data_IF_387163014051
#
_entry.id   IF_387163014051
#
_cell.length_a   1.000
_cell.length_b   1.000
_cell.length_c   1.000
_cell.angle_alpha   90.00
_cell.angle_beta   90.00
_cell.angle_gamma   90.00
#
_symmetry.space_group_name_H-M   'P 1'
#
loop_
_entity.id
_entity.type
_entity.pdbx_description
1 polymer ?
#
# COMPACT_ATOMS: atom_id res chain seq x y z
N UNK A 1 26.30 -12.91 5.28
CA UNK A 1 26.80 -12.27 4.17
C UNK A 1 27.17 -12.86 3.11
N UNK A 2 28.12 -13.43 2.53
CA UNK A 2 29.13 -13.89 1.86
C UNK A 2 27.92 -14.99 0.79
N UNK A 3 27.55 -15.47 1.41
CA UNK A 3 26.36 -16.18 0.44
C UNK A 3 25.15 -15.62 -0.81
N UNK A 4 24.68 -14.42 0.55
CA UNK A 4 24.00 -13.10 -0.07
C UNK A 4 24.60 -12.47 -1.08
N UNK A 5 25.64 -12.36 -1.26
CA UNK A 5 27.21 -11.41 -2.18
C UNK A 5 27.65 -12.17 -3.09
N UNK A 6 28.04 -13.48 -3.16
CA UNK A 6 27.71 -13.87 -4.34
C UNK A 6 26.41 -14.73 -5.13
N UNK A 7 24.94 -14.49 -4.54
CA UNK A 7 23.98 -14.98 -5.28
C UNK A 7 23.39 -13.24 -6.00
N UNK A 8 23.58 -12.39 -5.58
CA UNK A 8 24.19 -10.86 -6.02
C UNK A 8 25.18 -10.60 -7.07
N UNK A 9 25.93 -11.46 -7.28
CA UNK A 9 26.73 -10.85 -7.99
C UNK A 9 27.91 -10.04 -7.32
N UNK A 10 27.75 -9.91 -5.96
CA UNK A 10 28.89 -8.99 -5.36
C UNK A 10 29.76 -9.38 -4.62
N UNK A 11 29.95 -10.52 -4.81
CA UNK A 11 30.93 -11.37 -4.19
C UNK A 11 32.65 -10.56 -3.87
N UNK A 12 33.10 -10.13 -5.30
CA UNK A 12 34.45 -8.74 -5.52
C UNK A 12 33.86 -7.57 -5.06
N UNK A 13 32.50 -7.35 -4.41
CA UNK A 13 32.48 -6.08 -4.30
C UNK A 13 33.44 -5.05 -2.97
N UNK A 14 34.21 -4.01 -3.08
CA UNK A 14 35.15 -3.63 -1.90
C UNK A 14 34.41 -2.72 -0.76
N UNK A 15 33.79 -4.17 -0.06
CA UNK A 15 33.52 -3.72 0.95
C UNK A 15 33.70 -4.57 1.91
N UNK A 16 34.47 -3.82 3.14
CA UNK A 16 35.11 -4.34 4.45
C UNK A 16 33.79 -4.40 5.54
N UNK A 17 33.69 -5.74 5.98
CA UNK A 17 33.22 -6.33 7.19
C UNK A 17 33.59 -6.61 8.26
N UNK A 18 33.09 -6.05 9.18
CA UNK A 18 33.17 -6.34 10.65
C UNK A 18 32.08 -6.50 11.78
N UNK A 19 32.46 -7.19 12.60
CA UNK A 19 31.51 -7.89 13.49
C UNK A 19 31.42 -6.77 15.05
N UNK A 20 31.31 -6.06 15.14
CA UNK A 20 31.40 -5.09 16.25
C UNK A 20 29.80 -4.51 16.80
N UNK A 21 30.54 -4.34 18.31
CA UNK A 21 29.00 -3.53 18.65
C UNK A 21 29.23 -2.56 19.70
N UNK A 22 30.65 -2.50 20.32
CA UNK A 22 31.09 -1.71 20.81
C UNK A 22 31.43 0.05 19.98
N UNK A 23 30.48 1.28 20.39
CA UNK A 23 30.93 2.33 19.34
C UNK A 23 32.39 2.71 19.58
N UNK A 24 32.72 3.00 20.50
CA UNK A 24 34.06 2.90 21.15
C UNK A 24 34.87 2.00 20.18
N UNK A 25 35.04 1.23 20.22
CA UNK A 25 35.87 0.26 19.50
C UNK A 25 35.72 0.14 17.97
N UNK A 26 34.39 0.41 17.36
CA UNK A 26 34.24 1.05 16.15
C UNK A 26 34.76 2.28 15.45
N UNK A 27 34.86 3.46 16.72
CA UNK A 27 34.67 4.59 16.20
C UNK A 27 36.45 4.18 16.34
N UNK A 28 36.99 3.97 17.53
CA UNK A 28 38.63 4.02 17.42
C UNK A 28 39.24 2.73 15.83
N UNK A 29 38.40 1.90 15.49
CA UNK A 29 38.93 0.89 14.86
C UNK A 29 39.26 2.45 13.15
N UNK A 30 37.76 2.76 12.89
CA UNK A 30 37.51 3.88 11.81
C UNK A 30 38.52 5.00 12.04
N UNK A 31 39.29 5.36 13.53
CA UNK A 31 40.48 6.33 13.42
C UNK A 31 41.63 5.83 12.64
N UNK A 32 41.74 4.90 12.26
CA UNK A 32 43.30 4.38 12.37
C UNK A 32 43.78 4.21 11.04
N UNK A 33 42.70 4.69 10.26
CA UNK A 33 43.34 5.27 8.29
C UNK A 33 42.57 6.10 7.95
N UNK A 34 42.37 5.50 6.69
CA UNK A 34 41.69 6.45 5.32
C UNK A 34 40.14 5.94 6.19
N UNK A 35 38.95 6.82 6.83
CA UNK A 35 37.90 6.81 7.05
C UNK A 35 37.04 6.34 5.86
N UNK A 36 36.53 5.38 5.82
CA UNK A 36 35.40 5.17 4.27
C UNK A 36 34.38 6.19 4.23
N UNK A 37 33.91 6.26 3.40
CA UNK A 37 32.81 7.66 2.49
C UNK A 37 31.72 7.18 2.91
N UNK A 38 31.51 5.50 3.24
CA UNK A 38 30.29 5.28 3.93
C UNK A 38 30.30 4.28 4.83
N UNK A 39 29.55 4.61 5.74
CA UNK A 39 29.72 3.54 7.30
C UNK A 39 28.09 2.91 7.11
N UNK A 40 27.67 1.29 7.51
CA UNK A 40 26.63 1.11 7.87
C UNK A 40 26.53 0.12 8.70
N UNK A 41 25.80 0.65 9.67
CA UNK A 41 25.63 0.10 10.97
C UNK A 41 24.12 -0.59 11.20
N UNK A 42 24.37 -2.00 10.92
CA UNK A 42 23.13 -2.79 10.87
C UNK A 42 23.15 -3.89 12.10
N UNK A 43 22.49 -3.52 13.35
CA UNK A 43 21.33 -2.52 13.80
C UNK A 43 21.88 -1.54 15.04
N UNK A 44 21.32 -0.33 14.70
CA UNK A 44 21.18 0.43 16.35
C UNK A 44 20.78 -0.09 17.22
N UNK A 45 20.14 -1.13 17.27
CA UNK A 45 19.81 -1.33 18.39
C UNK A 45 20.42 -2.15 19.12
N UNK A 46 21.60 -2.88 18.56
CA UNK A 46 22.78 -3.49 18.83
C UNK A 46 23.87 -3.43 19.35
N UNK A 47 24.06 -2.03 19.10
CA UNK A 47 25.24 -0.94 19.55
C UNK A 47 25.30 -0.31 20.85
N UNK A 48 26.29 -0.72 21.36
CA UNK A 48 26.50 -0.12 22.81
C UNK A 48 27.38 0.98 23.24
N UNK A 49 27.56 1.70 24.28
CA UNK A 49 28.54 2.73 24.39
C UNK A 49 28.82 2.87 26.24
N UNK A 50 29.85 2.81 26.84
CA UNK A 50 30.51 2.99 27.99
C UNK A 50 29.78 4.09 28.65
N UNK A 51 29.31 5.25 27.74
CA UNK A 51 28.79 6.54 28.60
C UNK A 51 27.84 6.21 29.37
N UNK A 52 26.77 5.34 29.16
CA UNK A 52 25.67 5.20 29.92
C UNK A 52 25.38 3.30 30.24
N UNK A 53 25.63 3.55 31.82
CA UNK A 53 24.94 2.44 32.34
C UNK A 53 23.36 1.79 32.12
N UNK A 54 23.33 1.66 30.80
CA UNK A 54 22.06 0.85 30.47
C UNK A 54 22.28 -0.54 29.64
N UNK A 55 20.94 -1.31 29.69
CA UNK A 55 21.94 -2.26 28.66
C UNK A 55 21.32 -2.08 26.86
N UNK A 56 22.28 -2.72 26.42
CA UNK A 56 21.85 -2.75 24.67
C UNK A 56 20.46 -2.53 24.07
N UNK A 57 20.22 -2.06 22.93
CA UNK A 57 18.24 -2.21 22.99
C UNK A 57 17.80 -1.13 23.89
N UNK A 58 18.01 -1.05 24.99
CA UNK A 58 17.12 0.44 25.59
C UNK A 58 17.47 1.23 24.72
N UNK A 59 16.31 2.72 24.73
CA UNK A 59 16.06 4.42 24.34
C UNK A 59 17.46 4.87 24.92
N UNK A 60 18.31 4.39 26.21
CA UNK A 60 19.28 5.24 26.34
C UNK A 60 20.31 4.93 25.88
N UNK A 61 20.40 3.74 25.32
CA UNK A 61 21.67 3.42 24.90
C UNK A 61 21.60 3.69 23.21
N UNK A 62 20.61 3.30 22.40
CA UNK A 62 20.39 3.62 21.10
C UNK A 62 20.68 5.16 20.73
N UNK A 63 20.39 5.50 21.97
CA UNK A 63 20.36 7.45 21.79
C UNK A 63 21.77 7.50 22.41
N UNK A 64 22.08 7.33 22.79
CA UNK A 64 23.76 7.74 22.84
C UNK A 64 24.57 7.12 21.86
N UNK A 65 24.62 5.79 21.79
CA UNK A 65 25.24 5.25 20.42
C UNK A 65 25.17 5.65 19.04
N UNK A 66 23.49 6.36 18.58
CA UNK A 66 23.54 7.04 18.15
C UNK A 66 24.10 8.63 17.46
N UNK A 67 24.30 9.36 18.69
CA UNK A 67 24.66 10.29 19.26
C UNK A 67 26.31 10.13 18.97
N UNK A 68 26.81 9.69 19.42
CA UNK A 68 28.30 8.90 19.40
C UNK A 68 28.46 9.00 17.56
N UNK A 69 28.28 7.87 17.02
CA UNK A 69 27.81 7.74 15.75
C UNK A 69 27.93 9.32 14.59
N UNK A 70 26.97 9.85 15.21
CA UNK A 70 26.95 11.00 14.31
C UNK A 70 27.82 12.25 14.34
N UNK A 71 28.73 12.28 15.80
CA UNK A 71 29.51 13.34 15.99
C UNK A 71 30.74 12.64 15.36
N UNK A 72 31.18 11.61 15.28
CA UNK A 72 31.94 10.70 14.38
C UNK A 72 31.72 11.22 12.99
N UNK A 73 30.58 10.45 11.94
CA UNK A 73 30.27 11.30 10.68
C UNK A 73 30.57 12.90 10.91
N UNK A 74 30.40 13.87 11.47
CA UNK A 74 30.39 15.29 10.98
C UNK A 74 31.75 15.42 11.23
N UNK A 75 32.98 14.97 12.21
CA UNK A 75 34.24 14.95 12.35
C UNK A 75 34.95 14.53 10.85
N UNK A 76 34.50 13.47 10.90
CA UNK A 76 35.15 12.70 9.45
C UNK A 76 34.88 13.56 8.47
N UNK A 77 33.62 13.82 7.83
CA UNK A 77 33.17 13.75 6.80
C UNK A 77 32.37 12.70 6.09
N UNK A 78 32.54 11.38 6.57
CA UNK A 78 32.12 10.00 6.66
C UNK A 78 29.91 9.98 6.31
N UNK A 79 29.42 9.67 5.52
CA UNK A 79 28.21 9.47 5.53
C UNK A 79 28.42 7.97 6.61
N UNK A 80 27.08 7.89 7.44
CA UNK A 80 26.86 6.91 7.91
C UNK A 80 25.21 6.57 7.92
N UNK A 81 24.92 5.41 7.39
CA UNK A 81 23.78 4.78 7.25
C UNK A 81 23.21 3.96 8.53
N UNK A 82 23.00 4.36 9.43
CA UNK A 82 21.62 3.40 10.50
C UNK A 82 20.71 2.89 10.32
N UNK A 83 20.63 1.23 10.68
CA UNK A 83 19.67 0.69 10.32
C UNK A 83 18.89 0.28 11.53
N UNK A 84 17.58 0.59 11.43
CA UNK A 84 16.75 0.44 12.63
C UNK A 84 15.47 -0.78 12.33
N UNK A 85 14.92 -1.45 13.25
CA UNK A 85 14.15 -2.55 13.23
C UNK A 85 12.42 -1.66 13.81
N UNK A 86 11.78 -1.62 12.99
CA UNK A 86 10.41 -1.13 13.02
C UNK A 86 9.47 -2.52 13.88
N UNK A 87 8.48 -1.98 15.36
CA UNK A 87 8.27 -2.82 15.98
C UNK A 87 6.70 -3.24 15.26
N UNK A 88 6.07 -4.11 15.46
CA UNK A 88 4.74 -4.53 14.60
C UNK A 88 3.59 -3.73 14.79
N UNK A 89 3.74 -2.12 15.59
CA UNK A 89 3.00 -0.80 15.53
C UNK A 89 3.57 -0.22 14.77
N UNK A 90 4.56 -0.39 13.78
CA UNK A 90 4.90 0.42 12.46
C UNK A 90 5.99 1.83 13.36
N UNK A 91 6.44 1.33 15.32
CA UNK A 91 6.73 2.44 15.34
C UNK A 91 8.71 1.64 15.68
N UNK A 92 9.45 2.20 15.35
CA UNK A 92 11.17 2.42 15.44
C UNK A 92 11.18 1.44 17.20
N UNK A 93 11.76 0.35 17.63
CA UNK A 93 11.64 -0.28 18.53
C UNK A 93 13.59 0.84 19.12
N UNK A 94 13.25 1.71 19.81
CA UNK A 94 13.95 2.94 20.01
C UNK A 94 14.09 3.87 18.90
N UNK A 95 14.17 5.11 19.71
CA UNK A 95 12.84 5.89 20.03
C UNK A 95 12.88 6.74 18.42
N UNK A 96 11.75 7.38 17.97
CA UNK A 96 11.32 8.59 17.36
C UNK A 96 12.75 9.94 17.81
N UNK A 97 13.55 9.21 19.10
CA UNK A 97 14.61 9.96 19.27
C UNK A 97 15.54 10.40 18.13
N UNK A 98 15.80 9.02 17.86
CA UNK A 98 17.17 8.87 16.13
C UNK A 98 16.56 9.79 15.18
N UNK A 99 15.35 9.89 15.21
CA UNK A 99 14.57 10.50 13.66
C UNK A 99 14.88 12.19 14.18
N UNK A 100 14.82 12.44 15.16
CA UNK A 100 15.41 13.64 15.45
C UNK A 100 16.71 14.10 15.13
N UNK A 101 17.75 13.08 15.08
CA UNK A 101 19.18 13.91 15.37
C UNK A 101 19.64 13.30 13.79
N UNK A 102 19.24 12.72 13.10
CA UNK A 102 19.81 12.36 11.82
C UNK A 102 18.95 13.43 10.78
N UNK A 103 19.91 13.59 9.50
CA UNK A 103 19.40 14.40 8.50
C UNK A 103 18.60 13.71 7.43
N UNK A 104 18.18 12.73 7.25
CA UNK A 104 17.50 11.52 6.63
C UNK A 104 16.99 10.32 7.26
N UNK A 105 15.51 10.15 7.00
CA UNK A 105 15.22 9.04 7.37
C UNK A 105 14.42 8.61 6.59
N UNK A 106 14.13 7.43 5.97
CA UNK A 106 14.08 6.45 5.14
C UNK A 106 12.89 5.63 5.43
N UNK A 107 12.19 5.36 5.12
CA UNK A 107 11.13 3.64 5.55
C UNK A 107 11.19 3.13 4.38
N UNK A 108 11.49 1.74 4.86
CA UNK A 108 11.38 0.51 3.87
C UNK A 108 10.08 -0.42 3.46
N UNK A 109 8.99 0.11 3.57
CA UNK A 109 7.49 -0.73 3.72
C UNK A 109 7.14 -1.80 2.75
N UNK A 110 6.82 -2.61 3.30
CA UNK A 110 5.95 -3.97 2.82
C UNK A 110 6.42 -5.26 3.74
N UNK A 111 5.07 -5.76 3.69
CA UNK A 111 4.97 -7.30 4.32
C UNK A 111 5.69 -8.42 3.83
N UNK A 112 6.29 -9.49 4.76
CA UNK A 112 7.06 -10.59 4.02
C UNK A 112 6.21 -11.23 2.89
N UNK A 113 4.81 -12.03 2.67
CA UNK A 113 4.13 -12.34 1.34
C UNK A 113 3.69 -11.24 0.33
N UNK A 114 4.55 -9.79 0.43
CA UNK A 114 4.23 -8.68 -0.69
C UNK A 114 4.94 -8.88 -1.63
N UNK A 115 4.93 -8.93 -2.77
CA UNK A 115 6.20 -9.20 -3.78
C UNK A 115 6.84 -7.90 -3.83
N UNK A 116 6.33 -6.80 -3.50
CA UNK A 116 6.76 -5.01 -3.62
C UNK A 116 7.26 -5.06 -2.44
N UNK A 117 8.02 -3.41 -2.41
CA UNK A 117 8.70 -2.76 -1.38
C UNK A 117 8.79 -1.40 -1.71
N UNK A 118 8.03 -0.87 -1.06
CA UNK A 118 8.51 0.82 -1.33
C UNK A 118 9.05 1.62 -0.30
N UNK A 119 9.97 2.55 -0.55
CA UNK A 119 10.93 3.04 0.39
C UNK A 119 10.60 4.89 -0.24
N UNK A 120 10.14 5.36 1.28
CA UNK A 120 9.49 6.16 1.75
C UNK A 120 10.42 7.01 2.29
N UNK A 121 10.30 8.68 2.15
CA UNK A 121 11.28 9.45 3.04
C UNK A 121 10.18 9.64 3.92
N UNK A 122 11.13 9.97 5.22
CA UNK A 122 10.04 10.33 5.99
C UNK A 122 10.18 11.34 6.53
N UNK A 123 11.82 11.96 6.87
CA UNK A 123 12.20 13.15 6.59
C UNK A 123 13.32 13.11 6.29
N UNK A 124 13.58 14.13 5.53
CA UNK A 124 14.67 14.79 4.23
C UNK A 124 15.20 16.16 4.95
N UNK A 125 16.06 16.48 5.52
CA UNK A 125 16.89 18.09 5.39
C UNK A 125 17.24 18.42 3.86
N UNK A 126 17.58 17.36 3.07
CA UNK A 126 18.01 18.07 1.88
C UNK A 126 16.72 17.97 0.11
N UNK A 127 16.20 18.05 0.64
CA UNK A 127 14.85 18.27 -0.33
C UNK A 127 13.44 17.39 0.05
N UNK A 128 12.73 17.57 -0.88
CA UNK A 128 11.49 16.73 0.08
C UNK A 128 11.16 15.53 0.14
N UNK A 129 10.37 15.48 0.93
CA UNK A 129 9.74 13.75 1.76
C UNK A 129 8.66 12.75 1.26
N UNK A 130 8.11 13.78 -0.55
CA UNK A 130 6.96 13.20 -0.82
C UNK A 130 7.20 12.34 -2.46
N UNK A 131 8.56 12.35 -2.30
CA UNK A 131 9.20 11.18 -3.18
C UNK A 131 8.86 9.54 -2.88
N UNK A 132 8.52 8.40 -3.33
CA UNK A 132 9.04 7.25 -3.47
C UNK A 132 9.14 6.50 -4.55
N UNK A 133 10.22 5.53 -3.59
CA UNK A 133 10.79 4.16 -4.85
C UNK A 133 10.02 2.90 -4.56
N UNK A 134 9.49 2.73 -5.65
CA UNK A 134 8.60 1.01 -5.54
C UNK A 134 9.66 -0.03 -6.27
N UNK A 135 10.07 -1.11 -5.57
CA UNK A 135 10.94 -2.03 -5.78
C UNK A 135 9.86 -3.85 -5.68
N UNK A 136 10.40 -4.39 -6.59
CA UNK A 136 9.97 -5.88 -6.77
C UNK A 136 10.79 -6.63 -6.30
N UNK A 137 10.44 -7.83 -5.12
CA UNK A 137 10.89 -8.79 -4.95
C UNK A 137 11.42 -9.48 -5.65
N UNK A 138 12.73 -9.78 -5.94
CA UNK A 138 12.95 -10.83 -6.80
C UNK A 138 14.00 -12.35 -6.45
N UNK A 139 13.70 -13.56 -6.91
CA UNK A 139 15.32 -14.01 -6.39
C UNK A 139 16.36 -13.59 -6.29
N UNK A 140 16.80 -12.85 -7.48
CA UNK A 140 18.20 -11.76 -7.64
C UNK A 140 18.17 -11.00 -6.67
N UNK A 141 17.22 -10.63 -5.79
CA UNK A 141 17.46 -9.06 -4.97
C UNK A 141 15.96 -8.07 -5.32
N UNK A 142 16.32 -6.51 -4.99
CA UNK A 142 15.15 -5.81 -5.56
C UNK A 142 15.81 -5.56 -6.58
N UNK A 143 14.53 -5.45 -7.77
CA UNK A 143 14.14 -4.45 -8.82
C UNK A 143 13.52 -3.46 -8.91
N UNK A 144 14.09 -2.07 -9.24
CA UNK A 144 13.67 -1.01 -9.42
C UNK A 144 12.31 -0.99 -9.95
N UNK A 145 11.19 -1.00 -10.03
CA UNK A 145 10.18 -0.49 -10.90
C UNK A 145 9.82 1.11 -11.63
N UNK A 146 10.43 1.16 -12.40
CA UNK A 146 9.92 2.65 -13.04
C UNK A 146 8.40 3.09 -12.75
N UNK A 147 7.94 2.20 -13.49
CA UNK A 147 6.31 2.89 -13.55
C UNK A 147 5.56 1.36 -12.26
N UNK A 148 4.89 1.84 -11.67
CA UNK A 148 4.59 1.16 -10.36
C UNK A 148 2.88 1.29 -10.61
N UNK A 149 1.96 1.89 -11.46
CA UNK A 149 0.89 1.60 -11.88
C UNK A 149 0.93 0.83 -12.91
N UNK A 150 1.33 0.67 -13.70
CA UNK A 150 1.77 -0.60 -14.63
C UNK A 150 1.08 -2.37 -13.88
N UNK A 151 2.25 -1.79 -12.81
CA UNK A 151 2.09 -3.40 -11.83
C UNK A 151 1.05 -3.42 -10.80
N UNK A 152 0.46 -1.99 -10.48
CA UNK A 152 -0.37 -2.54 -9.61
C UNK A 152 -2.00 -2.43 -10.46
N UNK A 153 -1.49 -2.92 -11.91
CA UNK A 153 -2.74 -2.85 -12.75
C UNK A 153 -2.76 -4.23 -13.75
N UNK A 154 -1.25 -4.65 -13.89
CA UNK A 154 -0.77 -5.68 -14.71
C UNK A 154 -1.70 -7.64 -14.49
N UNK A 155 -2.45 -7.44 -13.42
CA UNK A 155 -3.50 -8.59 -12.87
C UNK A 155 -4.79 -8.05 -12.71
N UNK A 156 -5.68 -7.27 -13.18
CA UNK A 156 -6.46 -6.63 -12.95
C UNK A 156 -7.82 -8.01 -13.79
N UNK A 157 -8.66 -7.98 -13.22
CA UNK A 157 -9.49 -8.62 -13.54
C UNK A 157 -10.39 -7.71 -14.02
N UNK A 158 -10.12 -7.92 -15.48
CA UNK A 158 -11.84 -6.85 -16.42
C UNK A 158 -12.84 -7.27 -16.35
N UNK A 159 -13.58 -6.71 -15.63
CA UNK A 159 -15.54 -7.05 -15.67
C UNK A 159 -16.16 -7.41 -14.62
N UNK A 160 -15.16 -7.93 -13.74
CA UNK A 160 -15.44 -8.16 -12.35
C UNK A 160 -16.55 -7.11 -11.46
N UNK A 161 -17.25 -7.61 -11.17
CA UNK A 161 -18.13 -6.43 -9.90
C UNK A 161 -17.42 -6.38 -8.88
N UNK A 162 -17.45 -4.87 -8.25
CA UNK A 162 -16.72 -4.91 -6.95
C UNK A 162 -15.16 -4.31 -7.39
N UNK A 163 -14.43 -4.36 -8.58
CA UNK A 163 -13.20 -3.47 -8.51
C UNK A 163 -13.90 -1.67 -9.51
N UNK A 164 -12.84 -1.38 -9.10
CA UNK A 164 -12.41 0.34 -9.40
C UNK A 164 -11.22 0.99 -9.21
N UNK A 165 -10.84 1.40 -10.34
CA UNK A 165 -9.01 2.08 -10.70
C UNK A 165 -9.66 3.87 -10.01
N UNK A 166 -8.70 3.25 -8.85
CA UNK A 166 -8.12 4.58 -8.09
C UNK A 166 -7.00 5.30 -9.02
N UNK A 167 -7.40 6.84 -9.35
CA UNK A 167 -6.09 7.55 -10.11
C UNK A 167 -5.28 7.95 -8.28
N UNK A 168 -4.93 7.96 -7.75
CA UNK A 168 -3.44 8.81 -6.37
C UNK A 168 -2.83 8.96 -6.80
N UNK A 169 -2.32 9.96 -5.69
CA UNK A 169 -1.16 10.66 -5.45
C UNK A 169 -0.22 9.81 -4.26
N UNK A 170 0.81 9.65 -4.24
CA UNK A 170 1.74 9.11 -3.83
C UNK A 170 2.72 10.33 -3.78
N UNK A 171 2.99 10.82 -2.38
CA UNK A 171 3.58 12.31 -2.18
C UNK A 171 3.18 13.26 -3.50
N UNK A 172 4.67 13.24 -4.65
CA UNK A 172 4.49 13.84 -5.48
C UNK A 172 3.84 13.06 -6.73
N UNK A 173 3.96 11.78 -6.53
CA UNK A 173 3.95 10.78 -8.24
C UNK A 173 2.66 10.57 -8.31
N UNK A 174 2.02 10.66 -9.10
CA UNK A 174 0.63 9.63 -9.77
C UNK A 174 0.67 8.39 -9.65
N UNK A 175 -0.14 7.35 -8.90
CA UNK A 175 -0.30 6.19 -9.06
C UNK A 175 -1.60 5.78 -9.19
N UNK A 176 -1.52 4.65 -10.01
CA UNK A 176 -3.73 3.82 -10.14
C UNK A 176 -3.05 2.78 -10.10
N UNK A 177 -4.47 2.52 -8.92
CA UNK A 177 -4.32 1.54 -8.21
C UNK A 177 -5.39 0.70 -8.25
N UNK A 178 -5.69 -0.34 -8.31
CA UNK A 178 -7.37 -1.47 -7.95
C UNK A 178 -7.72 -0.86 -6.36
N UNK A 179 -8.77 -1.10 -6.11
CA UNK A 179 -9.34 -0.98 -5.23
C UNK A 179 -10.87 -2.02 -5.48
N UNK A 180 -10.92 -3.39 -4.70
CA UNK A 180 -11.06 -4.49 -4.31
C UNK A 180 -12.21 -4.68 -3.56
N UNK A 181 -13.88 -4.47 -3.78
CA UNK A 181 -14.71 -4.74 -2.76
C UNK A 181 -15.57 -6.27 -2.69
N UNK A 182 -15.83 -6.52 -2.17
CA UNK A 182 -16.65 -7.63 -1.66
C UNK A 182 -17.62 -7.39 -0.77
N UNK A 183 -19.23 -7.27 -1.32
CA UNK A 183 -20.12 -6.93 -0.69
C UNK A 183 -20.87 -8.10 -0.58
N UNK A 184 -21.07 -9.09 0.00
CA UNK A 184 -21.83 -10.28 0.91
C UNK A 184 -23.20 -10.58 1.57
N UNK A 185 -24.44 -10.84 1.65
CA UNK A 185 -25.31 -11.14 2.37
C UNK A 185 -24.28 -11.52 3.70
N UNK A 186 -24.56 -11.33 4.99
CA UNK A 186 -24.12 -11.56 6.37
C UNK A 186 -25.26 -12.73 6.77
N UNK A 187 -24.80 -13.72 6.80
CA UNK A 187 -25.38 -14.68 8.35
C UNK A 187 -25.12 -14.43 9.51
N UNK A 188 -24.58 -13.51 9.57
CA UNK A 188 -23.93 -13.33 11.57
C UNK A 188 -25.09 -12.23 11.75
N UNK A 189 -25.25 -12.38 13.40
CA UNK A 189 -25.59 -11.45 13.78
C UNK A 189 -25.15 -9.88 13.64
N UNK A 190 -23.87 -9.50 13.73
CA UNK A 190 -23.25 -8.60 13.24
C UNK A 190 -22.57 -8.83 12.10
N UNK A 191 -22.45 -7.82 11.18
CA UNK A 191 -21.81 -7.94 9.95
C UNK A 191 -20.27 -7.52 10.11
N UNK A 192 -19.59 -8.48 9.11
CA UNK A 192 -18.39 -7.79 9.36
C UNK A 192 -17.47 -6.83 8.43
N UNK A 193 -16.85 -6.32 8.92
CA UNK A 193 -15.71 -4.92 8.23
C UNK A 193 -14.38 -5.32 8.03
N UNK A 194 -13.82 -6.11 6.87
CA UNK A 194 -12.23 -5.89 6.80
C UNK A 194 -11.69 -5.14 5.92
N UNK A 195 -10.86 -4.60 5.88
CA UNK A 195 -10.45 -3.28 5.53
C UNK A 195 -8.86 -4.16 5.19
N UNK A 196 -8.02 -3.93 4.03
CA UNK A 196 -6.38 -4.47 3.48
C UNK A 196 -6.36 -2.97 2.49
N UNK A 197 -4.70 -2.33 3.37
CA UNK A 197 -4.38 -1.14 2.27
C UNK A 197 -4.82 0.31 2.33
N UNK A 198 -6.33 0.24 3.65
CA UNK A 198 -7.38 1.38 3.21
C UNK A 198 -7.45 1.59 4.91
N UNK A 199 -7.80 2.57 5.15
CA UNK A 199 -8.25 3.38 6.84
C UNK A 199 -9.63 2.62 7.16
N UNK A 200 -10.00 1.76 7.84
CA UNK A 200 -11.19 0.85 8.49
C UNK A 200 -12.03 2.28 8.85
N UNK A 201 -11.97 3.43 9.04
CA UNK A 201 -12.74 4.80 9.80
C UNK A 201 -13.23 5.25 8.71
N UNK A 202 -12.26 5.37 7.40
CA UNK A 202 -13.01 5.84 6.67
C UNK A 202 -13.95 4.76 5.89
N UNK A 203 -13.53 3.72 5.55
CA UNK A 203 -14.17 2.40 4.80
C UNK A 203 -16.17 2.86 5.55
N UNK A 204 -15.42 2.97 7.23
CA UNK A 204 -16.71 2.97 7.90
C UNK A 204 -17.80 4.73 7.72
N UNK A 205 -17.18 5.18 7.25
CA UNK A 205 -17.47 6.81 6.85
C UNK A 205 -18.69 6.79 5.76
N UNK A 206 -17.81 5.82 4.58
CA UNK A 206 -18.35 5.96 3.29
C UNK A 206 -19.99 5.18 3.42
N UNK A 207 -19.47 3.65 4.29
CA UNK A 207 -20.43 3.11 4.45
C UNK A 207 -21.83 3.82 5.11
N UNK A 208 -21.59 4.93 5.95
CA UNK A 208 -22.32 5.63 6.45
C UNK A 208 -23.21 6.64 5.89
N UNK A 209 -22.49 7.40 4.85
CA UNK A 209 -22.97 8.45 3.50
C UNK A 209 -23.89 7.32 2.88
N UNK A 210 -23.38 6.55 2.45
CA UNK A 210 -23.93 5.28 1.47
C UNK A 210 -25.31 4.89 1.95
N UNK A 211 -25.40 4.96 3.12
CA UNK A 211 -26.93 3.94 3.58
C UNK A 211 -27.81 5.48 4.06
N UNK A 212 -27.33 6.76 4.43
CA UNK A 212 -28.07 8.03 4.83
C UNK A 212 -28.50 8.68 3.76
N UNK A 213 -27.42 9.29 2.50
CA UNK A 213 -27.98 9.97 1.71
C UNK A 213 -27.96 9.14 0.08
N UNK A 214 -27.96 8.17 0.27
CA UNK A 214 -28.27 6.93 -1.29
C UNK A 214 -29.16 6.05 -1.14
N UNK A 215 -29.46 6.16 -0.03
CA UNK A 215 -30.52 4.30 0.24
C UNK A 215 -29.75 3.10 -0.14
N UNK A 216 -28.26 3.07 0.03
CA UNK A 216 -27.85 1.83 0.02
C UNK A 216 -27.97 1.18 0.95
N UNK A 217 -28.72 -0.30 1.37
CA UNK A 217 -28.42 -0.52 2.95
C UNK A 217 -27.56 -1.73 2.59
N UNK A 218 -26.63 -1.59 4.09
CA UNK A 218 -25.75 -2.51 3.72
C UNK A 218 -25.26 -3.18 5.45
N UNK A 219 -26.61 -2.26 6.72
CA UNK A 219 -26.63 -2.99 7.28
C UNK A 219 -27.02 -4.62 7.57
N UNK A 220 -27.30 -5.26 6.62
CA UNK A 220 -27.31 -6.68 5.83
C UNK A 220 -26.56 -7.75 5.48
N UNK A 221 -25.03 -6.85 5.28
CA UNK A 221 -24.13 -7.65 4.36
C UNK A 221 -22.70 -7.44 5.14
N UNK A 222 -22.01 -8.59 4.99
CA UNK A 222 -20.85 -8.22 5.24
C UNK A 222 -19.66 -7.72 3.90
N UNK A 223 -19.12 -6.94 4.56
CA UNK A 223 -18.15 -5.78 3.71
C UNK A 223 -16.97 -6.30 3.59
N UNK A 224 -15.81 -6.67 2.94
CA UNK A 224 -14.41 -6.68 2.82
C UNK A 224 -14.13 -5.19 1.10
N UNK A 225 -12.89 -4.62 1.49
CA UNK A 225 -12.71 -4.10 1.07
C UNK A 225 -10.72 -4.39 0.78
N UNK A 226 -9.89 -4.20 -0.34
CA UNK A 226 -9.11 -4.62 -0.59
C UNK A 226 -8.28 -3.63 -1.46
N UNK A 227 -7.21 -3.12 -1.07
CA UNK A 227 -6.56 -2.82 -2.06
C UNK A 227 -4.85 -3.44 -2.97
N UNK A 228 -5.13 -3.63 -4.42
CA UNK A 228 -4.24 -4.32 -4.83
C UNK A 228 -2.79 -4.04 -4.84
N UNK A 229 -2.21 -5.03 -4.57
CA UNK A 229 -0.64 -4.99 -4.76
C UNK A 229 0.08 -4.33 -3.37
N UNK A 230 -0.19 -4.35 -2.25
CA UNK A 230 -0.18 -4.27 -0.81
C UNK A 230 0.52 -2.49 -0.65
N UNK A 231 -0.19 -1.93 -1.65
CA UNK A 231 -0.19 -0.23 -1.13
C UNK A 231 -1.17 0.03 -0.10
N UNK A 232 -0.45 0.93 0.90
CA UNK A 232 -1.05 2.08 2.02
C UNK A 232 -2.06 3.21 1.29
N UNK A 233 -3.27 3.21 0.94
CA UNK A 233 -3.71 4.66 0.96
C UNK A 233 -3.78 5.34 2.07
N UNK A 234 -3.66 6.57 1.61
CA UNK A 234 -4.19 7.29 3.02
C UNK A 234 -4.65 8.16 2.68
N UNK A 235 -5.11 8.94 1.39
CA UNK A 235 -5.55 10.09 0.88
C UNK A 235 -7.34 9.96 0.95
N UNK A 236 -7.86 10.80 1.02
CA UNK A 236 -9.25 11.00 1.09
C UNK A 236 -9.65 10.58 -0.22
N UNK A 237 -8.82 11.21 -1.57
CA UNK A 237 -9.39 11.10 -2.96
C UNK A 237 -10.02 9.60 -3.25
N UNK A 238 -9.42 8.83 -2.34
CA UNK A 238 -9.61 6.88 -2.45
C UNK A 238 -11.42 7.01 -2.30
N UNK A 239 -12.63 7.65 -1.63
CA UNK A 239 -13.37 7.47 -1.38
C UNK A 239 -14.02 7.39 -2.47
N UNK A 240 -14.16 8.16 -3.44
CA UNK A 240 -15.22 8.04 -4.57
C UNK A 240 -15.07 6.47 -5.23
N UNK A 241 -13.26 6.36 -4.99
CA UNK A 241 -13.28 4.92 -5.60
C UNK A 241 -13.91 3.93 -5.27
N UNK A 242 -13.91 3.72 -3.88
CA UNK A 242 -14.06 2.80 -2.80
C UNK A 242 -15.83 3.17 -3.12
N UNK A 243 -16.88 3.87 -2.90
CA UNK A 243 -17.74 3.63 -2.68
C UNK A 243 -18.11 2.82 -4.12
N UNK A 244 -17.67 3.62 -5.92
CA UNK A 244 -17.88 2.70 -6.89
C UNK A 244 -17.72 1.14 -6.60
N UNK A 245 -16.89 1.08 -5.91
CA UNK A 245 -16.24 -0.38 -6.31
C UNK A 245 -17.73 -1.34 -5.22
N UNK A 246 -17.50 -0.48 -3.89
CA UNK A 246 -18.78 -1.16 -3.03
C UNK A 246 -20.35 -1.37 -3.49
N UNK A 247 -20.60 -0.06 -4.10
CA UNK A 247 -22.16 -0.27 -4.54
C UNK A 247 -22.12 -0.64 -5.90
N UNK A 248 -20.93 -1.06 -7.09
CA UNK A 248 -20.70 -2.12 -7.77
C UNK A 248 -20.31 -3.26 -7.94
N UNK A 249 -19.97 -3.87 -6.48
CA UNK A 249 -20.21 -5.39 -6.00
C UNK A 249 -21.42 -5.67 -5.60
N UNK A 250 -22.08 -4.83 -4.68
CA UNK A 250 -23.88 -4.51 -3.82
C UNK A 250 -24.68 -5.28 -4.95
N UNK A 251 -24.51 -4.22 -6.15
CA UNK A 251 -26.11 -4.65 -7.36
C UNK A 251 -25.17 -5.70 -8.55
N UNK A 252 -24.21 -5.98 -8.60
CA UNK A 252 -23.78 -7.41 -9.29
C UNK A 252 -23.37 -6.95 -10.60
N UNK A 253 -23.05 -4.97 -11.14
CA UNK A 253 -22.88 -4.38 -12.03
C UNK A 253 -20.94 -4.18 -11.87
N UNK A 254 -20.60 -4.83 -13.18
CA UNK A 254 -19.33 -4.08 -13.55
C UNK A 254 -18.94 -2.32 -13.85
N UNK A 255 -17.91 -2.10 -12.90
CA UNK A 255 -17.56 -0.93 -13.77
C UNK A 255 -17.15 -0.77 -15.03
N UNK A 256 -17.11 0.39 -16.23
CA UNK A 256 -16.08 0.45 -16.94
C UNK A 256 -14.83 0.07 -17.29
N UNK A 257 -14.12 -0.55 -17.66
CA UNK A 257 -12.97 -0.90 -17.29
C UNK A 257 -11.65 0.05 -17.75
N UNK A 258 -12.00 1.14 -18.57
CA UNK A 258 -11.67 2.22 -19.39
C UNK A 258 -11.93 3.71 -18.35
N UNK A 259 -11.91 3.17 -17.12
CA UNK A 259 -12.66 4.86 -15.98
C UNK A 259 -11.69 4.78 -14.99
N UNK A 260 -11.19 5.41 -14.40
CA UNK A 260 -10.93 6.14 -12.80
C UNK A 260 -11.40 6.67 -12.30
N UNK A 261 -11.00 6.11 -11.51
CA UNK A 261 -12.27 7.27 -10.32
C UNK A 261 -11.41 8.39 -8.93
N UNK A 262 -11.59 9.20 -8.78
CA UNK A 262 -11.08 9.99 -7.58
C UNK A 262 -11.75 11.00 -6.81
N UNK A 263 -12.00 11.15 -6.04
CA UNK A 263 -12.74 12.80 -5.05
C UNK A 263 -13.07 12.04 -3.61
N UNK A 264 -12.93 13.13 -2.60
CA UNK A 264 -13.36 13.21 -1.66
C UNK A 264 -14.64 12.87 -1.30
N UNK A 265 -15.51 11.83 -0.55
CA UNK A 265 -16.92 12.32 -0.09
C UNK A 265 -17.00 12.81 1.42
N UNK A 266 -18.18 14.04 1.14
CA UNK A 266 -17.91 14.71 2.68
C UNK A 266 -19.03 13.84 3.30
N UNK A 267 -19.37 14.20 5.01
CA UNK A 267 -20.60 13.36 5.61
C UNK A 267 -21.96 13.95 4.71
N UNK A 268 -22.30 14.61 4.40
CA UNK A 268 -23.03 15.18 3.52
C UNK A 268 -23.34 14.55 2.38
N UNK A 269 -22.65 13.33 1.70
CA UNK A 269 -23.02 13.11 0.52
C UNK A 269 -22.28 13.80 -0.91
N UNK A 270 -22.04 15.05 -0.68
CA UNK A 270 -21.33 15.89 -1.43
C UNK A 270 -19.64 15.07 -2.21
N UNK A 271 -19.33 15.07 -3.44
CA UNK A 271 -18.19 15.08 -4.09
C UNK A 271 -17.09 16.30 -4.10
N UNK A 272 -15.99 16.37 -3.17
CA UNK A 272 -15.33 17.19 -3.10
C UNK A 272 -13.57 17.05 -3.89
N UNK A 273 -13.31 18.08 -4.41
CA UNK A 273 -12.24 18.01 -5.40
C UNK A 273 -10.96 17.54 -4.30
N UNK A 274 -10.61 17.33 -5.02
CA UNK A 274 -9.19 16.89 -4.64
C UNK A 274 -7.53 17.81 -4.94
N UNK A 275 -6.35 17.55 -4.69
CA UNK A 275 -5.27 18.24 -5.53
C UNK A 275 -4.61 17.51 -6.18
N UNK A 276 -3.85 18.12 -7.39
CA UNK A 276 -3.28 17.34 -8.28
C UNK A 276 -4.19 17.29 -9.35
N UNK A 277 -5.74 17.12 -9.62
CA UNK A 277 -6.15 16.91 -10.39
C UNK A 277 -5.69 16.44 -12.01
N UNK A 278 -5.21 17.25 -12.71
CA UNK A 278 -4.11 17.36 -14.22
C UNK A 278 -2.92 15.82 -13.89
N UNK A 279 -2.66 15.77 -12.95
CA UNK A 279 -0.97 14.48 -12.59
C UNK A 279 -2.27 13.61 -12.48
N UNK A 280 -3.49 13.32 -12.01
CA UNK A 280 -3.77 11.86 -12.30
C UNK A 280 -4.69 11.59 -13.81
N UNK A 281 -5.38 12.83 -14.48
CA UNK A 281 -5.60 12.51 -15.67
C UNK A 281 -4.63 12.54 -16.38
N UNK A 282 -3.39 12.75 -16.75
CA UNK A 282 -2.56 12.92 -17.74
C UNK A 282 -1.65 11.60 -17.42
N UNK A 283 -1.51 10.61 -15.66
CA UNK A 283 -1.40 9.45 -15.96
C UNK A 283 -2.31 8.44 -16.49
N UNK A 284 -3.22 8.79 -15.63
CA UNK A 284 -4.79 7.74 -16.70
C UNK A 284 -4.89 7.60 -17.70
N UNK A 285 -4.07 8.73 -18.89
CA UNK A 285 -3.88 8.71 -20.12
C UNK A 285 -3.28 8.08 -20.74
N UNK A 286 -2.19 8.58 -19.92
CA UNK A 286 -0.64 7.61 -20.12
C UNK A 286 -0.85 6.11 -20.33
N UNK A 287 -1.92 5.99 -19.46
CA UNK A 287 -2.03 3.99 -19.08
C UNK A 287 -2.83 3.80 -19.91
N UNK A 288 -3.54 3.92 -20.86
CA UNK A 288 -4.63 4.06 -21.93
C UNK A 288 -6.04 4.45 -21.25
N UNK A 289 -6.06 4.46 -20.40
CA UNK A 289 -7.82 4.94 -19.65
C UNK A 289 -8.34 6.10 -20.74
N UNK A 290 -9.60 5.80 -20.85
CA UNK A 290 -10.67 6.50 -21.70
C UNK A 290 -11.11 7.29 -20.79
N UNK A 291 -11.79 7.40 -19.45
CA UNK A 291 -12.68 7.89 -18.99
C UNK A 291 -12.15 8.25 -17.49
N UNK A 292 -12.76 9.44 -16.89
CA UNK A 292 -12.59 9.57 -15.41
C UNK A 292 -13.53 10.31 -14.82
N UNK A 293 -13.84 9.37 -13.89
CA UNK A 293 -15.14 10.15 -12.44
C UNK A 293 -14.66 10.84 -11.79
N UNK A 294 -14.63 12.00 -11.54
CA UNK A 294 -14.26 13.11 -10.60
C UNK A 294 -15.73 14.30 -10.24
N UNK A 295 -14.85 14.89 -8.94
CA UNK A 295 -15.47 16.27 -8.51
C UNK A 295 -16.07 16.98 -9.75
N UNK A 296 -17.36 17.25 -9.64
CA UNK A 296 -17.72 18.54 -10.75
C UNK A 296 -17.01 19.92 -10.90
N UNK A 297 -16.65 19.98 -9.41
CA UNK A 297 -15.91 21.19 -8.98
C UNK A 297 -14.71 21.52 -9.53
N UNK A 298 -13.99 20.26 -9.56
CA UNK A 298 -12.83 20.03 -9.90
C UNK A 298 -12.47 19.81 -11.67
N UNK A 299 -13.41 20.31 -12.54
CA UNK A 299 -13.75 20.67 -13.98
C UNK A 299 -12.88 21.75 -14.62
N UNK A 300 -12.98 22.60 -13.78
CA UNK A 300 -12.32 23.71 -13.42
C UNK A 300 -10.70 23.68 -13.81
N UNK A 301 -9.94 22.78 -12.69
CA UNK A 301 -8.83 22.52 -12.77
C UNK A 301 -7.72 21.82 -13.88
N UNK A 302 -8.55 21.17 -14.83
CA UNK A 302 -8.47 20.34 -16.12
C UNK A 302 -7.88 21.32 -17.13
N UNK A 303 -6.34 21.61 -16.42
CA UNK A 303 -5.39 22.15 -17.85
C UNK A 303 -5.64 21.69 -19.14
N UNK A 304 -6.31 21.74 -19.99
CA UNK A 304 -6.46 21.63 -21.41
C UNK A 304 -7.18 20.24 -21.75
N UNK A 305 -6.71 19.52 -22.46
CA UNK A 305 -7.26 18.77 -23.12
C UNK A 305 -7.06 17.14 -22.67
N UNK A 306 -7.35 16.47 -21.55
CA UNK A 306 -6.62 15.30 -20.82
C UNK A 306 -6.58 14.36 -21.55
N UNK A 307 -7.08 14.19 -23.08
CA UNK A 307 -7.00 12.78 -24.06
C UNK A 307 -8.42 12.08 -22.99
N UNK A 308 -9.01 12.51 -22.09
CA UNK A 308 -10.25 11.21 -21.49
C UNK A 308 -11.61 11.90 -21.29
N UNK A 309 -12.52 11.38 -21.52
CA UNK A 309 -13.87 11.93 -20.86
C UNK A 309 -14.05 11.59 -19.84
N UNK A 310 -14.43 13.12 -19.51
CA UNK A 310 -14.84 13.72 -18.07
C UNK A 310 -15.84 13.12 -17.71
N UNK A 311 -16.81 12.40 -16.65
CA UNK A 311 -17.57 12.14 -16.11
C UNK A 311 -17.67 13.15 -14.59
N UNK A 312 -18.42 13.97 -14.49
CA UNK A 312 -18.49 14.62 -13.16
C UNK A 312 -19.46 14.45 -12.40
N UNK A 313 -19.11 14.58 -10.89
CA UNK A 313 -20.07 13.93 -10.19
C UNK A 313 -20.24 14.80 -9.11
N UNK A 314 -21.35 15.68 -9.06
CA UNK A 314 -21.62 16.96 -7.88
C UNK A 314 -21.94 15.90 -6.39
N UNK A 315 -22.40 14.73 -6.66
CA UNK A 315 -22.99 14.03 -5.37
C UNK A 315 -22.89 12.59 -5.30
N UNK A 316 -22.64 11.75 -4.23
CA UNK A 316 -22.55 10.06 -4.29
C UNK A 316 -23.79 10.02 -4.95
N UNK A 317 -25.02 10.28 -4.54
CA UNK A 317 -26.59 9.56 -5.18
C UNK A 317 -26.51 9.69 -6.62
N UNK A 318 -25.93 10.33 -7.64
CA UNK A 318 -25.61 10.11 -9.08
C UNK A 318 -24.96 9.48 -9.12
N UNK A 319 -23.66 8.94 -8.71
CA UNK A 319 -22.81 8.02 -9.22
C UNK A 319 -23.37 6.49 -8.60
N UNK A 320 -24.17 6.32 -7.38
CA UNK A 320 -24.72 5.42 -7.24
C UNK A 320 -26.04 4.98 -8.40
N UNK A 321 -26.83 5.96 -8.37
CA UNK A 321 -28.02 5.80 -9.71
C UNK A 321 -27.38 5.39 -11.06
N UNK A 322 -26.30 6.05 -11.49
CA UNK A 322 -25.15 5.36 -13.12
C UNK A 322 -24.69 4.36 -12.40
N UNK A 323 -24.30 3.66 -11.59
CA UNK A 323 -24.23 2.16 -11.45
C UNK A 323 -25.00 1.46 -11.11
N UNK A 324 -26.21 1.65 -10.43
CA UNK A 324 -27.26 0.73 -9.85
C UNK A 324 -28.01 0.49 -11.63
N UNK A 325 -28.30 1.44 -12.16
CA UNK A 325 -28.95 1.66 -13.74
C UNK A 325 -27.90 0.37 -14.66
N UNK A 326 -27.10 -0.20 -14.34
CA UNK A 326 -25.84 -0.86 -15.36
C UNK A 326 -26.26 -2.70 -14.56
N UNK A 327 -26.59 -2.69 -13.47
CA UNK A 327 -26.98 -3.69 -12.29
C UNK A 327 -28.07 -4.68 -12.86
N UNK A 328 -28.02 -5.51 -13.05
CA UNK A 328 -29.31 -7.28 -12.79
C UNK A 328 -29.08 -7.04 -11.05
N UNK A 329 -30.71 -7.06 -10.75
CA UNK A 329 -31.28 -7.44 -9.35
C UNK A 329 -30.49 -8.90 -9.09
N UNK A 330 -30.03 -8.87 -7.64
CA UNK A 330 -29.76 -10.04 -7.43
C UNK A 330 -30.78 -11.17 -7.14
N UNK A 331 -31.61 -10.89 -7.36
CA UNK A 331 -33.23 -11.44 -7.09
C UNK A 331 -33.32 -12.59 -7.83
N UNK A 332 -32.52 -12.95 -9.05
CA UNK A 332 -32.76 -13.29 -10.70
C UNK A 332 -31.56 -14.33 -10.71
N UNK A 333 -31.35 -15.07 -10.12
CA UNK A 333 -30.19 -16.06 -10.35
C UNK A 333 -31.19 -17.17 -10.18
N UNK A 334 -31.34 -17.29 -11.75
CA UNK A 334 -32.55 -19.51 -11.85
C UNK A 334 -31.50 -20.49 -10.92
N UNK A 335 -31.94 -20.96 -10.04
CA UNK A 335 -31.75 -22.19 -9.54
C UNK A 335 -31.22 -23.02 -10.46
N UNK A 336 -30.12 -22.96 -10.62
CA UNK A 336 -29.39 -24.48 -11.43
C UNK A 336 -29.51 -25.74 -11.06
N UNK A 337 -31.18 -26.28 -11.70
CA UNK A 337 -31.73 -27.78 -11.72
C UNK A 337 -31.09 -28.78 -11.69
N UNK A 338 -29.76 -28.04 -12.64
CA UNK A 338 -28.81 -29.85 -13.34
C UNK A 338 -27.84 -30.35 -12.22
N UNK A 339 -27.88 -29.82 -10.77
CA UNK A 339 -27.48 -30.62 -9.71
C UNK A 339 -27.86 -31.95 -9.27
N UNK A 340 -29.10 -31.95 -10.01
CA UNK A 340 -30.00 -33.33 -9.18
C UNK A 340 -30.00 -34.63 -9.69
N UNK A 341 -28.93 -35.04 -10.91
CA UNK A 341 -29.17 -36.33 -11.83
C UNK A 341 -27.74 -37.15 -12.12
N UNK A 342 -26.75 -36.84 -11.20
CA UNK A 342 -25.52 -37.84 -11.52
C UNK A 342 -25.24 -38.37 -10.04
N UNK A 343 -26.77 -38.43 -9.11
CA UNK A 343 -25.84 -39.29 -7.74
C UNK A 343 -27.09 -40.61 -7.62
N UNK A 344 -26.91 -40.69 -9.09
CA UNK A 344 -27.85 -42.55 -9.28
C UNK A 344 -27.12 -43.40 -10.17
N UNK A 345 -25.37 -43.48 -10.02
CA UNK A 345 -25.17 -44.73 -11.08
C UNK A 345 -23.83 -44.57 -10.47
N UNK A 346 -23.54 -44.56 -8.69
CA UNK A 346 -22.25 -45.28 -8.05
C UNK A 346 -22.34 -47.00 -7.42
N UNK A 347 -21.97 -47.82 -8.12
CA UNK A 347 -21.95 -49.18 -7.47
C UNK A 347 -20.43 -49.15 -6.79
N UNK A 348 -20.96 -49.60 -5.44
CA UNK A 348 -19.48 -49.98 -4.63
C UNK A 348 -18.65 -51.08 -4.95
N UNK A 349 -17.82 -50.71 -4.93
CA UNK A 349 -16.44 -51.70 -5.91
C UNK A 349 -16.05 -52.46 -4.44
N UNK A 350 -16.52 -53.46 -4.24
CA UNK A 350 -15.75 -54.75 -3.21
C UNK A 350 -14.33 -54.56 -3.03
N UNK A 351 -13.42 -53.86 -2.01
CA UNK A 351 -12.01 -54.59 -1.41
C UNK A 351 -12.03 -55.93 -1.13
N UNK A 352 -11.23 -56.29 -2.17
CA UNK A 352 -11.55 -57.94 -1.59
C UNK A 352 -9.64 -57.61 -0.58
N UNK A 353 -9.80 -58.25 0.84
CA UNK A 353 -8.57 -58.62 1.33
C UNK A 353 -7.53 -59.27 0.81
N UNK A 354 -5.95 -59.52 0.35
CA UNK A 354 -5.16 -60.49 0.33
C UNK A 354 -4.31 -60.31 1.35
N UNK A 355 -4.59 -61.14 2.27
CA UNK A 355 -3.63 -62.22 3.64
C UNK A 355 -2.74 -62.70 2.62
N UNK A 356 -1.60 -62.54 2.71
CA UNK A 356 -0.14 -63.03 2.66
C UNK A 356 0.78 -62.05 3.04
#
# INVERSE_FOLDING_TARGET
>A
MRLRAERLGLADAPVQLAAETSVEDIVSTLSQGPVPRLIVIDSIQTMWTDTVESAPGTVTQVRASAQALIRFAKKSGAAIILVGHVTKDGQIAGPRVVEHMVDAVLSFEGEGSQQFRILRAVKNRFGPTDEIGVFEMTGLGLREVSNPSELFLSERDLGSPGTAVFAGIEGTRPVLVELQALVAPTTLGTPRRAVVGWDPSRLSMVLAVLEAHCGVKLSGYDVYLNVAGGLRIQEPAADLAAAAALVSSLVNAPLPTDAVYFGEISLSGAVRPVAQTSARLKEAAKLGFGRAVLPESARGDVGGDAGLVLNTVGGLTSLVADIAARGTPRGNRPENKDGAAMEKNATPARFRRQEG
#
